data_IF_543428406184
#
_entry.id   IF_543428406184
#
_cell.length_a   1.000
_cell.length_b   1.000
_cell.length_c   1.000
_cell.angle_alpha   90.00
_cell.angle_beta   90.00
_cell.angle_gamma   90.00
#
_symmetry.space_group_name_H-M   'P 1'
#
loop_
_entity.id
_entity.type
_entity.pdbx_description
1 polymer ?
#
# COMPACT_ATOMS: atom_id res chain seq x y z
N UNK A 1 -95.58 -19.61 76.37
CA UNK A 1 -94.77 -20.91 76.57
C UNK A 1 -93.71 -21.04 75.38
N UNK A 2 -92.48 -20.97 75.75
CA UNK A 2 -91.60 -21.80 75.04
C UNK A 2 -90.83 -21.65 73.59
N UNK A 3 -90.17 -21.50 73.68
CA UNK A 3 -88.44 -22.13 74.02
C UNK A 3 -87.76 -21.34 73.37
N UNK A 4 -86.49 -20.75 73.69
CA UNK A 4 -85.32 -20.89 74.33
C UNK A 4 -84.11 -21.44 72.73
N UNK A 5 -83.72 -20.31 72.05
CA UNK A 5 -82.25 -19.69 72.37
C UNK A 5 -81.14 -20.85 71.98
N UNK A 6 -80.60 -19.89 71.00
CA UNK A 6 -78.93 -20.18 70.72
C UNK A 6 -78.40 -19.29 69.78
N UNK A 7 -77.93 -18.25 70.02
CA UNK A 7 -76.50 -17.91 70.14
C UNK A 7 -75.19 -19.35 69.90
N UNK A 8 -74.48 -18.38 69.84
CA UNK A 8 -73.36 -17.11 69.13
C UNK A 8 -72.06 -17.70 69.08
N UNK A 9 -71.18 -17.17 68.54
CA UNK A 9 -69.81 -16.67 68.56
C UNK A 9 -69.61 -16.08 67.20
N UNK A 10 -69.65 -14.03 66.59
CA UNK A 10 -68.36 -13.66 67.15
C UNK A 10 -67.41 -13.92 66.56
N UNK A 11 -66.94 -13.32 65.41
CA UNK A 11 -65.87 -12.24 65.45
C UNK A 11 -65.94 -11.38 64.22
N UNK A 12 -65.69 -9.89 64.35
CA UNK A 12 -65.83 -8.78 64.99
C UNK A 12 -64.86 -7.49 63.72
N UNK A 13 -65.67 -6.22 64.29
CA UNK A 13 -65.17 -5.07 63.31
C UNK A 13 -65.23 -5.19 61.72
N UNK A 14 -65.35 -3.87 60.97
CA UNK A 14 -65.52 -2.78 61.63
C UNK A 14 -65.51 -1.41 60.29
N UNK A 15 -66.58 -0.90 60.27
CA UNK A 15 -66.73 0.21 59.47
C UNK A 15 -65.14 1.05 59.91
N UNK A 16 -64.45 1.19 58.57
CA UNK A 16 -63.16 2.46 58.63
C UNK A 16 -62.26 1.80 57.61
N UNK A 17 -62.58 1.82 56.11
CA UNK A 17 -61.48 1.86 55.49
C UNK A 17 -61.92 3.07 54.23
N UNK A 18 -61.48 4.08 55.09
CA UNK A 18 -61.42 5.47 53.99
C UNK A 18 -60.91 5.47 53.13
N UNK A 19 -61.39 5.83 51.60
CA UNK A 19 -60.48 6.58 50.43
C UNK A 19 -58.79 5.77 50.41
N UNK A 20 -59.02 4.66 49.53
CA UNK A 20 -57.68 4.72 49.01
C UNK A 20 -57.99 4.13 47.75
N UNK A 21 -58.26 5.30 46.88
CA UNK A 21 -58.65 5.19 45.15
C UNK A 21 -57.33 4.20 44.97
N UNK A 22 -56.44 3.63 43.98
CA UNK A 22 -55.37 3.37 43.68
C UNK A 22 -54.43 4.52 42.93
N UNK A 23 -54.05 6.13 43.31
CA UNK A 23 -53.28 6.42 42.45
C UNK A 23 -53.01 5.63 41.24
N UNK A 24 -53.30 6.34 40.14
CA UNK A 24 -53.01 5.76 38.84
C UNK A 24 -51.47 6.05 39.11
N UNK A 25 -50.50 5.06 38.85
CA UNK A 25 -49.01 5.50 38.65
C UNK A 25 -49.14 6.24 37.45
N UNK A 26 -48.73 7.90 37.66
CA UNK A 26 -48.89 9.00 37.14
C UNK A 26 -47.26 8.97 36.24
N UNK A 27 -47.68 9.66 35.05
CA UNK A 27 -46.39 9.56 34.22
C UNK A 27 -45.45 10.31 34.31
N UNK A 28 -44.92 9.83 35.55
CA UNK A 28 -43.37 10.43 35.61
C UNK A 28 -42.47 9.15 35.43
N UNK A 29 -42.93 7.91 35.09
CA UNK A 29 -42.16 5.90 35.29
C UNK A 29 -42.13 6.46 33.84
N UNK A 30 -42.93 6.47 32.97
CA UNK A 30 -42.57 6.52 31.29
C UNK A 30 -41.66 7.75 30.97
N UNK A 31 -41.32 8.75 31.51
CA UNK A 31 -40.55 9.64 31.42
C UNK A 31 -39.02 9.48 31.60
N UNK A 32 -39.01 9.02 32.63
CA UNK A 32 -37.66 8.67 33.31
C UNK A 32 -37.58 7.16 32.57
N UNK A 33 -38.15 5.79 31.84
CA UNK A 33 -37.61 4.94 31.30
C UNK A 33 -37.22 5.47 29.71
N UNK A 34 -37.85 6.22 29.42
CA UNK A 34 -37.48 7.21 27.93
C UNK A 34 -35.95 7.64 28.14
N UNK A 35 -35.69 8.25 29.09
CA UNK A 35 -34.45 9.14 29.38
C UNK A 35 -33.38 7.94 29.95
N UNK A 36 -33.60 6.87 30.27
CA UNK A 36 -32.90 5.47 30.64
C UNK A 36 -32.58 5.13 29.36
N UNK A 37 -33.38 4.98 28.25
CA UNK A 37 -33.34 4.29 27.00
C UNK A 37 -32.38 4.96 26.25
N UNK A 38 -32.97 6.16 26.46
CA UNK A 38 -31.62 7.37 25.74
C UNK A 38 -30.31 7.44 26.04
N UNK A 39 -29.91 7.59 27.47
CA UNK A 39 -28.59 7.00 28.01
C UNK A 39 -28.37 5.71 27.65
N UNK A 40 -28.70 4.69 27.29
CA UNK A 40 -28.13 3.64 27.06
C UNK A 40 -28.05 3.90 25.66
N UNK A 41 -28.86 4.03 24.90
CA UNK A 41 -28.77 4.45 23.42
C UNK A 41 -27.10 5.40 23.12
N UNK A 42 -27.20 6.51 23.85
CA UNK A 42 -26.01 6.81 23.77
C UNK A 42 -24.86 6.46 23.97
N UNK A 43 -24.69 5.84 25.25
CA UNK A 43 -23.94 5.05 25.67
C UNK A 43 -22.80 3.51 24.78
N UNK A 44 -24.47 3.07 24.35
CA UNK A 44 -23.92 2.26 22.74
C UNK A 44 -23.24 3.33 21.66
N UNK A 45 -23.83 4.20 21.72
CA UNK A 45 -23.16 5.16 20.14
C UNK A 45 -21.30 5.45 20.34
N UNK A 46 -21.34 5.80 21.86
CA UNK A 46 -19.93 5.74 22.26
C UNK A 46 -19.30 4.98 22.33
N UNK A 47 -19.48 3.56 22.19
CA UNK A 47 -18.59 2.49 22.79
C UNK A 47 -18.67 2.10 21.04
N UNK A 48 -19.31 1.96 20.21
CA UNK A 48 -19.12 2.13 18.95
C UNK A 48 -18.25 2.80 18.29
N UNK A 49 -17.90 4.19 18.78
CA UNK A 49 -17.39 5.00 18.15
C UNK A 49 -16.13 4.93 18.42
N UNK A 50 -15.74 4.68 19.96
CA UNK A 50 -14.44 4.30 20.25
C UNK A 50 -13.58 3.50 19.64
N UNK A 51 -14.14 2.38 19.50
CA UNK A 51 -14.22 1.27 18.63
C UNK A 51 -13.90 1.39 17.46
N UNK A 52 -14.85 2.27 16.45
CA UNK A 52 -14.50 2.86 15.31
C UNK A 52 -13.46 3.69 15.31
N UNK A 53 -12.88 4.48 16.33
CA UNK A 53 -11.63 5.64 16.54
C UNK A 53 -10.05 4.08 16.84
N UNK A 54 -10.59 3.74 17.74
CA UNK A 54 -9.41 2.32 17.53
C UNK A 54 -8.50 1.57 16.46
N UNK A 55 -10.07 1.21 15.62
CA UNK A 55 -9.75 0.62 14.35
C UNK A 55 -9.12 1.41 13.43
N UNK A 56 -9.57 2.96 13.40
CA UNK A 56 -9.07 3.75 12.51
C UNK A 56 -7.37 4.09 12.68
N UNK A 57 -7.18 4.42 13.90
CA UNK A 57 -5.79 4.11 14.46
C UNK A 57 -4.57 2.94 14.23
N UNK A 58 -5.68 2.25 14.51
CA UNK A 58 -4.60 1.05 13.88
C UNK A 58 -4.42 0.57 12.76
N UNK A 59 -5.58 0.95 11.82
CA UNK A 59 -5.19 1.19 9.97
C UNK A 59 -4.37 2.25 9.78
N UNK A 60 -4.26 3.29 10.63
CA UNK A 60 -3.13 4.31 10.45
C UNK A 60 -1.63 3.85 11.08
N UNK A 61 -1.36 3.35 11.76
CA UNK A 61 -0.35 2.67 12.13
C UNK A 61 0.33 1.94 11.26
N UNK A 62 -1.01 0.88 10.66
CA UNK A 62 -0.66 -0.09 10.19
C UNK A 62 -0.08 0.39 8.55
N UNK A 63 -0.99 1.19 7.77
CA UNK A 63 -0.57 2.22 6.67
C UNK A 63 0.76 2.71 6.63
N UNK A 64 1.23 3.52 8.19
CA UNK A 64 2.74 4.30 8.03
C UNK A 64 3.89 3.61 8.16
N UNK A 65 3.55 2.19 8.82
CA UNK A 65 4.55 0.90 8.72
C UNK A 65 4.74 0.87 7.53
N UNK A 66 3.80 0.29 6.57
CA UNK A 66 3.40 -0.18 5.15
C UNK A 66 4.36 1.03 4.46
N UNK A 67 3.99 2.11 4.77
CA UNK A 67 4.70 3.14 3.69
C UNK A 67 6.03 3.08 3.97
N UNK A 68 6.74 3.48 4.89
CA UNK A 68 8.05 3.49 5.39
C UNK A 68 8.82 2.05 5.05
N UNK A 69 8.18 0.98 5.12
CA UNK A 69 8.93 0.01 4.39
C UNK A 69 9.13 0.01 3.23
N UNK A 70 7.91 0.35 2.31
CA UNK A 70 8.11 0.67 0.88
C UNK A 70 9.38 1.55 0.75
N UNK A 71 9.17 2.96 1.23
CA UNK A 71 10.51 3.92 1.12
C UNK A 71 11.62 3.51 1.15
N UNK A 72 11.63 2.47 2.39
CA UNK A 72 13.43 1.67 2.66
C UNK A 72 13.58 0.69 1.59
N UNK A 73 12.63 0.06 1.11
CA UNK A 73 12.67 -1.04 0.08
C UNK A 73 13.51 -0.51 -1.45
N UNK A 74 12.35 0.44 -1.59
CA UNK A 74 12.08 1.13 -2.85
C UNK A 74 13.04 2.36 -3.23
N UNK A 75 12.64 3.31 -2.72
CA UNK A 75 13.39 4.51 -2.43
C UNK A 75 14.89 4.40 -2.06
N UNK A 76 15.36 3.97 -1.17
CA UNK A 76 16.47 3.98 -0.28
C UNK A 76 17.25 2.45 -1.08
N UNK A 77 16.76 2.01 -2.27
CA UNK A 77 17.69 0.73 -3.17
C UNK A 77 18.73 1.28 -3.16
N UNK A 78 19.97 0.48 -3.24
CA UNK A 78 21.05 0.44 -3.86
C UNK A 78 21.13 0.68 -5.63
N UNK A 79 19.81 -0.16 -5.94
CA UNK A 79 19.67 -0.52 -7.17
C UNK A 79 18.80 0.80 -7.83
N UNK A 80 19.18 1.39 -8.99
CA UNK A 80 18.27 1.78 -9.81
C UNK A 80 17.10 1.18 -10.33
N UNK A 81 16.02 1.81 -10.19
CA UNK A 81 15.03 1.21 -10.20
C UNK A 81 13.50 1.77 -10.87
N UNK A 82 12.81 1.70 -11.81
CA UNK A 82 12.03 2.30 -12.97
C UNK A 82 10.61 1.30 -12.50
N UNK A 83 9.41 1.66 -12.59
CA UNK A 83 8.20 1.60 -12.94
C UNK A 83 8.03 1.83 -14.59
N UNK A 84 7.40 1.00 -15.61
CA UNK A 84 7.20 1.69 -16.98
C UNK A 84 5.83 1.49 -17.27
N UNK A 85 5.30 1.88 -18.32
CA UNK A 85 3.83 1.21 -18.81
C UNK A 85 4.51 0.81 -19.74
N UNK A 86 3.14 0.35 -20.91
CA UNK A 86 3.47 -0.30 -22.66
C UNK A 86 4.29 0.45 -22.94
N UNK A 87 3.82 2.05 -23.08
CA UNK A 87 4.95 3.23 -23.90
C UNK A 87 6.22 3.29 -23.36
N UNK A 88 6.85 3.07 -22.25
CA UNK A 88 8.06 3.04 -21.69
C UNK A 88 7.98 4.27 -21.02
N UNK A 89 6.59 4.87 -21.06
CA UNK A 89 6.62 5.76 -19.50
C UNK A 89 6.73 5.96 -18.04
N UNK A 90 7.45 6.66 -17.28
CA UNK A 90 8.01 6.40 -16.52
C UNK A 90 6.95 6.46 -15.26
N UNK A 91 6.18 5.68 -14.51
CA UNK A 91 5.41 6.15 -13.65
C UNK A 91 5.77 6.02 -12.22
N UNK A 92 7.23 5.17 -11.60
CA UNK A 92 7.65 5.37 -10.55
C UNK A 92 9.42 5.07 -10.97
N UNK A 93 10.02 6.10 -10.14
CA UNK A 93 11.78 6.13 -10.03
C UNK A 93 12.22 6.28 -8.73
N UNK A 94 12.93 5.49 -8.29
CA UNK A 94 13.62 5.06 -7.12
C UNK A 94 14.74 6.76 -6.92
N UNK A 95 15.39 6.90 -5.97
CA UNK A 95 16.13 8.02 -5.77
C UNK A 95 17.73 7.45 -6.78
N UNK A 96 17.94 6.48 -6.42
CA UNK A 96 19.41 5.83 -7.22
C UNK A 96 19.28 5.82 -8.98
N UNK A 97 18.29 5.75 -9.29
CA UNK A 97 17.71 5.47 -10.82
C UNK A 97 17.83 7.66 -11.03
N UNK A 98 16.99 8.14 -10.19
CA UNK A 98 17.16 9.36 -10.26
C UNK A 98 18.75 10.50 -10.17
N UNK A 99 19.52 9.39 -9.30
CA UNK A 99 20.47 9.87 -9.09
C UNK A 99 21.76 9.98 -10.43
N UNK A 100 21.35 8.46 -10.70
CA UNK A 100 21.93 7.96 -12.10
C UNK A 100 21.61 8.42 -13.28
N UNK A 101 20.68 8.90 -13.52
CA UNK A 101 20.15 9.96 -14.94
C UNK A 101 20.63 11.44 -14.72
N UNK A 102 20.76 12.33 -13.25
CA UNK A 102 21.09 13.20 -12.96
C UNK A 102 20.10 14.05 -12.86
N UNK A 103 18.69 13.92 -12.62
CA UNK A 103 17.75 14.39 -12.98
C UNK A 103 16.56 14.29 -11.80
N UNK A 104 15.93 14.83 -11.09
CA UNK A 104 15.11 14.85 -10.13
C UNK A 104 13.95 14.11 -10.32
N UNK A 105 13.49 13.06 -9.49
CA UNK A 105 12.00 12.29 -9.36
C UNK A 105 11.12 12.87 -10.24
N UNK A 106 10.49 13.78 -9.88
CA UNK A 106 9.60 14.50 -10.31
C UNK A 106 9.51 15.18 -11.57
N UNK A 107 10.50 15.66 -12.56
CA UNK A 107 10.93 15.70 -14.03
C UNK A 107 10.91 14.02 -14.23
N UNK A 108 11.30 13.23 -14.11
CA UNK A 108 11.73 11.98 -14.65
C UNK A 108 9.90 11.39 -14.91
N UNK A 109 9.21 10.93 -13.91
CA UNK A 109 7.62 10.54 -14.32
C UNK A 109 7.48 11.34 -14.81
N UNK A 110 6.80 10.49 -15.46
CA UNK A 110 5.55 11.10 -17.25
C UNK A 110 6.49 11.53 -18.67
N UNK A 111 7.64 11.22 -18.21
CA UNK A 111 8.96 10.45 -19.41
C UNK A 111 8.80 9.56 -19.93
N UNK A 112 9.46 9.12 -21.46
CA UNK A 112 10.22 7.98 -21.52
C UNK A 112 11.17 7.57 -21.92
N UNK A 113 11.96 6.51 -21.01
CA UNK A 113 12.63 5.89 -20.31
C UNK A 113 13.62 6.03 -21.93
N UNK A 114 13.20 5.15 -22.77
CA UNK A 114 13.60 5.65 -24.44
C UNK A 114 14.39 6.80 -24.58
N UNK A 115 14.41 8.03 -24.00
CA UNK A 115 14.75 8.86 -24.56
C UNK A 115 16.31 9.21 -23.90
N UNK A 116 16.79 8.57 -22.69
CA UNK A 116 18.00 8.59 -22.17
C UNK A 116 18.72 7.38 -22.83
N UNK A 117 18.19 6.76 -24.30
CA UNK A 117 18.82 5.91 -24.94
C UNK A 117 19.03 6.53 -25.83
N UNK A 118 20.51 5.88 -25.98
CA UNK A 118 21.46 6.47 -27.62
C UNK A 118 20.38 6.12 -28.97
N UNK A 119 20.03 7.11 -29.97
CA UNK A 119 19.57 6.58 -31.30
C UNK A 119 19.87 5.21 -31.79
N UNK A 120 20.94 4.43 -31.61
CA UNK A 120 21.48 3.58 -32.36
C UNK A 120 21.15 2.31 -31.96
N UNK A 121 20.62 2.26 -30.31
CA UNK A 121 19.94 1.43 -29.62
C UNK A 121 18.57 1.16 -28.76
N UNK A 122 18.14 2.46 -29.80
CA UNK A 122 16.49 2.77 -29.67
C UNK A 122 15.95 1.47 -29.85
N UNK A 123 15.79 0.79 -30.91
CA UNK A 123 15.44 -0.41 -31.84
C UNK A 123 15.79 -1.18 -30.74
N UNK A 124 16.84 -1.76 -30.30
CA UNK A 124 16.92 -3.26 -29.08
C UNK A 124 16.27 -2.76 -28.07
N UNK A 125 16.24 -1.42 -27.53
CA UNK A 125 15.22 -1.20 -26.15
C UNK A 125 13.76 -1.59 -26.49
N UNK A 126 13.43 -0.93 -27.90
CA UNK A 126 11.89 -1.48 -28.15
C UNK A 126 11.47 -2.62 -27.93
N UNK A 127 12.35 -3.49 -29.12
CA UNK A 127 12.39 -5.06 -29.18
C UNK A 127 12.11 -5.40 -27.33
N UNK A 128 12.79 -4.98 -26.69
CA UNK A 128 13.36 -5.13 -25.06
C UNK A 128 11.77 -5.17 -24.61
N UNK A 129 11.11 -4.03 -24.91
CA UNK A 129 9.80 -3.84 -23.84
C UNK A 129 8.83 -4.50 -24.46
N UNK A 130 8.69 -4.80 -25.67
CA UNK A 130 7.70 -5.40 -26.17
C UNK A 130 8.03 -6.84 -26.26
N UNK A 131 9.25 -7.62 -25.89
CA UNK A 131 9.11 -8.96 -25.41
C UNK A 131 8.79 -9.31 -23.61
N UNK A 132 9.14 -8.13 -22.96
CA UNK A 132 9.16 -8.23 -21.36
C UNK A 132 7.47 -7.89 -21.18
N UNK A 133 6.72 -7.41 -21.89
CA UNK A 133 5.08 -7.48 -22.09
C UNK A 133 4.70 -8.06 -22.95
N UNK A 134 4.85 -8.65 -23.35
CA UNK A 134 4.26 -10.25 -23.89
C UNK A 134 4.94 -11.99 -23.43
N UNK A 135 5.46 -11.51 -22.31
CA UNK A 135 6.21 -12.65 -21.57
C UNK A 135 6.26 -12.05 -19.92
N UNK A 136 5.26 -13.34 -19.40
CA UNK A 136 5.29 -12.91 -17.57
C UNK A 136 6.40 -13.19 -17.24
N UNK A 137 7.90 -13.58 -17.12
CA UNK A 137 9.12 -14.30 -17.09
C UNK A 137 10.40 -13.26 -17.11
N UNK A 138 10.88 -13.10 -16.09
CA UNK A 138 12.25 -11.88 -16.30
C UNK A 138 12.90 -12.06 -17.51
N UNK A 139 13.18 -10.42 -18.50
CA UNK A 139 14.51 -10.86 -19.48
C UNK A 139 15.21 -9.58 -18.65
N UNK A 140 16.53 -10.16 -19.75
CA UNK A 140 18.11 -8.94 -19.40
C UNK A 140 18.06 -8.75 -21.07
N UNK A 141 18.73 -7.42 -21.04
CA UNK A 141 19.06 -6.77 -22.30
C UNK A 141 20.35 -5.80 -22.06
N UNK A 142 21.71 -5.94 -22.51
CA UNK A 142 22.69 -4.84 -22.22
C UNK A 142 22.36 -3.59 -23.60
N UNK A 143 22.72 -2.55 -22.81
CA UNK A 143 22.33 -1.11 -23.78
C UNK A 143 23.07 -0.40 -23.20
N UNK A 144 23.42 0.69 -23.66
CA UNK A 144 23.96 1.70 -23.17
C UNK A 144 23.17 2.79 -22.56
N UNK A 145 23.04 3.84 -21.43
CA UNK A 145 22.20 4.72 -21.02
C UNK A 145 22.85 6.00 -21.14
N UNK A 146 22.19 7.05 -21.58
CA UNK A 146 22.70 9.06 -21.38
C UNK A 146 22.64 9.66 -20.20
N UNK A 147 22.90 10.24 -18.81
CA UNK A 147 22.41 11.03 -18.18
C UNK A 147 22.09 11.99 -19.24
N UNK A 148 21.51 12.65 -17.80
CA UNK A 148 21.10 15.10 -18.00
C UNK A 148 22.75 15.02 -18.80
N UNK A 149 23.99 15.08 -18.59
CA UNK A 149 25.32 15.49 -18.56
C UNK A 149 25.97 14.56 -19.87
N UNK A 150 24.64 13.90 -20.67
CA UNK A 150 25.05 13.09 -21.56
C UNK A 150 26.15 11.98 -21.88
N UNK A 151 26.99 11.91 -20.11
CA UNK A 151 27.59 10.51 -20.24
C UNK A 151 26.67 9.59 -20.33
N UNK A 152 27.67 8.44 -21.02
CA UNK A 152 27.36 7.27 -20.99
C UNK A 152 27.71 6.17 -20.25
N UNK A 153 26.53 5.37 -20.11
CA UNK A 153 26.70 4.46 -19.18
C UNK A 153 26.52 2.76 -20.18
N UNK A 154 27.69 2.16 -19.47
CA UNK A 154 27.02 0.49 -19.84
C UNK A 154 26.48 -0.26 -19.10
N UNK A 155 24.50 -0.33 -19.22
CA UNK A 155 23.84 -1.19 -18.40
C UNK A 155 23.50 -2.76 -19.03
N UNK A 156 22.96 -3.30 -17.58
CA UNK A 156 22.28 -4.48 -18.14
C UNK A 156 21.05 -3.88 -17.28
N UNK A 157 19.86 -3.86 -18.10
CA UNK A 157 19.00 -4.33 -17.84
C UNK A 157 18.21 -5.61 -17.37
N UNK A 158 17.32 -5.30 -16.27
CA UNK A 158 16.67 -6.62 -15.90
C UNK A 158 15.01 -5.78 -15.84
N UNK A 159 14.30 -6.68 -16.67
CA UNK A 159 12.67 -6.29 -16.20
C UNK A 159 12.15 -7.77 -16.51
N UNK A 160 10.64 -7.39 -15.47
CA UNK A 160 9.94 -8.22 -15.52
C UNK A 160 7.96 -7.45 -15.64
N UNK A 161 7.63 -7.83 -16.29
CA UNK A 161 5.97 -7.39 -16.68
C UNK A 161 5.43 -7.84 -14.77
N UNK A 162 4.55 -6.69 -14.24
CA UNK A 162 4.22 -6.59 -12.80
C UNK A 162 2.58 -6.91 -12.80
N UNK A 163 1.89 -7.81 -12.20
CA UNK A 163 0.40 -7.77 -12.60
C UNK A 163 -0.23 -7.00 -11.03
N UNK A 164 -0.93 -6.03 -11.44
CA UNK A 164 -1.64 -5.18 -10.64
C UNK A 164 -3.00 -5.55 -10.11
N UNK A 165 -3.32 -6.24 -9.20
CA UNK A 165 -4.85 -6.27 -9.31
C UNK A 165 -5.60 -5.34 -9.16
N UNK A 166 -5.25 -3.80 -8.90
CA UNK A 166 -6.01 -2.35 -8.55
C UNK A 166 -6.52 -1.91 -10.17
N UNK A 167 -5.31 -1.97 -10.84
CA UNK A 167 -5.03 -1.36 -12.23
C UNK A 167 -4.58 -2.11 -13.39
N UNK A 168 -5.80 -2.01 -14.10
CA UNK A 168 -5.97 -2.62 -15.30
C UNK A 168 -5.06 -2.54 -16.19
N UNK A 169 -3.81 -1.55 -16.40
CA UNK A 169 -2.99 -1.21 -17.17
C UNK A 169 -1.50 -1.93 -16.98
N UNK A 170 -1.19 -2.53 -18.12
CA UNK A 170 -0.13 -3.65 -17.82
C UNK A 170 1.14 -2.63 -17.45
N UNK A 171 2.31 -2.96 -16.42
CA UNK A 171 3.03 -2.36 -16.07
C UNK A 171 4.52 -3.37 -15.92
N UNK A 172 5.90 -2.83 -16.02
CA UNK A 172 6.82 -3.47 -15.89
C UNK A 172 7.74 -2.98 -15.36
N UNK A 173 8.66 -3.60 -14.30
CA UNK A 173 9.59 -3.36 -13.72
C UNK A 173 10.88 -3.37 -14.27
N UNK A 174 11.99 -2.38 -13.69
CA UNK A 174 12.86 -2.37 -15.03
C UNK A 174 14.27 -1.93 -13.54
N UNK A 175 15.36 -2.52 -13.61
CA UNK A 175 16.67 -2.66 -13.30
C UNK A 175 17.61 -1.90 -13.83
N UNK A 176 18.46 -1.11 -13.46
CA UNK A 176 19.57 -0.69 -14.45
C UNK A 176 20.68 -0.80 -13.80
N UNK A 177 21.77 -2.19 -13.91
CA UNK A 177 22.53 -2.63 -13.33
C UNK A 177 23.63 -1.92 -13.80
N UNK A 178 24.59 -0.90 -13.32
CA UNK A 178 26.22 -0.16 -14.11
C UNK A 178 26.93 -1.48 -14.47
N UNK A 179 27.01 -1.81 -15.81
CA UNK A 179 28.30 -3.13 -16.17
C UNK A 179 29.67 -1.92 -16.82
N UNK A 180 29.73 -0.71 -16.70
CA UNK A 180 30.26 0.21 -17.31
C UNK A 180 32.08 -0.51 -16.66
N UNK A 181 32.06 -0.54 -15.29
CA UNK A 181 33.74 -0.66 -14.73
C UNK A 181 33.89 -2.12 -15.14
N UNK A 182 33.31 -3.31 -15.36
CA UNK A 182 33.35 -4.18 -15.55
C UNK A 182 33.63 -4.52 -17.39
N UNK A 183 33.08 -3.99 -18.17
CA UNK A 183 33.21 -3.37 -19.15
C UNK A 183 34.33 -3.48 -19.91
N UNK A 184 35.12 -2.09 -19.02
CA UNK A 184 36.90 -1.35 -18.97
C UNK A 184 36.93 -2.02 -18.50
N UNK A 185 37.40 -3.48 -17.96
CA UNK A 185 37.98 -4.34 -17.12
C UNK A 185 38.35 -5.21 -17.76
N UNK A 186 37.07 -5.96 -18.76
CA UNK A 186 36.80 -6.69 -19.86
C UNK A 186 37.81 -6.31 -21.10
N UNK A 187 37.64 -5.08 -21.83
CA UNK A 187 38.32 -4.66 -22.87
C UNK A 187 39.81 -5.00 -22.39
N UNK A 188 39.85 -3.73 -21.61
CA UNK A 188 41.67 -3.66 -21.46
C UNK A 188 42.57 -5.31 -21.41
N UNK A 189 42.06 -6.02 -20.67
CA UNK A 189 42.50 -7.33 -20.69
C UNK A 189 42.22 -8.31 -22.01
N UNK A 190 40.66 -8.03 -22.64
CA UNK A 190 41.35 -8.33 -24.48
C UNK A 190 42.65 -7.77 -25.13
N UNK A 191 42.85 -6.14 -25.05
CA UNK A 191 43.50 -5.48 -25.59
C UNK A 191 44.73 -6.32 -25.77
N UNK A 192 45.23 -6.36 -23.86
CA UNK A 192 46.39 -6.95 -23.71
C UNK A 192 46.88 -8.60 -24.25
N UNK A 193 45.81 -9.67 -23.88
CA UNK A 193 45.20 -10.93 -24.30
C UNK A 193 46.50 -10.83 -26.01
N UNK A 194 45.71 -9.89 -26.70
CA UNK A 194 45.99 -9.63 -28.49
C UNK A 194 47.44 -9.50 -28.65
N UNK A 195 47.83 -8.26 -27.68
CA UNK A 195 49.22 -7.67 -28.29
C UNK A 195 50.00 -9.08 -27.38
N UNK A 196 49.34 -9.76 -26.51
CA UNK A 196 50.67 -10.94 -26.02
C UNK A 196 50.40 -12.06 -27.23
N UNK A 197 49.42 -11.93 -27.75
CA UNK A 197 49.56 -13.06 -28.88
C UNK A 197 50.23 -12.86 -29.87
N UNK A 198 50.23 -11.31 -30.32
CA UNK A 198 50.83 -10.71 -31.42
C UNK A 198 52.71 -10.98 -31.31
N UNK A 199 52.99 -10.70 -30.16
CA UNK A 199 54.49 -10.77 -29.35
C UNK A 199 54.98 -12.63 -29.98
N UNK A 200 53.83 -13.34 -29.42
CA UNK A 200 54.51 -14.45 -29.52
C UNK A 200 54.36 -15.51 -31.04
N UNK A 201 53.80 -14.52 -32.17
CA UNK A 201 53.42 -14.76 -33.39
C UNK A 201 55.28 -14.43 -33.98
N UNK A 202 55.68 -13.43 -33.42
CA UNK A 202 56.58 -13.03 -33.85
C UNK A 202 58.24 -13.54 -33.67
N UNK A 203 57.96 -14.45 -32.55
CA UNK A 203 59.42 -15.52 -32.61
C UNK A 203 59.35 -16.77 -33.22
#
# INVERSE_FOLDING_TARGET
MKRIEKQSAKTTNSQLKDKIEPKRKTPVVEKVEDVQRLVHLLQVHQIELEHQNQELRIAQEELEVSRNKYVALFDFSPIPYFTLDVESVIKEVNLSASQMLGIDRNKLIGRRLITFIPVEEKDVFNSFIKTVFSSRVKHTCELNVLNKDKSLFHVLLEALEIENALEPDKKCQIALIDITGMKKSENSLNVLSEELRLLKKGK
#
